data_IF_513626791631
#
_entry.id   IF_513626791631
#
_cell.length_a   1.000
_cell.length_b   1.000
_cell.length_c   1.000
_cell.angle_alpha   90.00
_cell.angle_beta   90.00
_cell.angle_gamma   90.00
#
_symmetry.space_group_name_H-M   'P 1'
#
loop_
_entity.id
_entity.type
_entity.pdbx_description
1 polymer ?
#
# COMPACT_ATOMS: atom_id res chain seq x y z
N UNK A 1 -34.08 -19.24 -25.30
CA UNK A 1 -33.10 -18.18 -24.92
C UNK A 1 -32.87 -17.69 -26.15
N UNK A 2 -32.87 -16.54 -26.67
CA UNK A 2 -32.96 -15.91 -28.19
C UNK A 2 -31.54 -15.48 -28.09
N UNK A 3 -30.50 -15.74 -29.23
CA UNK A 3 -29.58 -15.09 -29.26
C UNK A 3 -28.91 -13.42 -28.66
N UNK A 4 -30.38 -12.62 -29.43
CA UNK A 4 -30.04 -10.98 -28.59
C UNK A 4 -30.07 -11.26 -27.27
N UNK A 5 -30.91 -11.86 -26.52
CA UNK A 5 -30.89 -12.09 -24.94
C UNK A 5 -29.84 -12.25 -24.13
N UNK A 6 -29.37 -13.73 -24.78
CA UNK A 6 -27.58 -13.87 -24.56
C UNK A 6 -26.55 -12.56 -24.66
N UNK A 7 -26.74 -12.03 -25.71
CA UNK A 7 -25.55 -10.94 -26.36
C UNK A 7 -26.26 -9.77 -25.45
N UNK A 8 -27.25 -9.36 -25.25
CA UNK A 8 -27.92 -8.21 -24.00
C UNK A 8 -27.20 -8.34 -22.79
N UNK A 9 -27.10 -9.52 -22.23
CA UNK A 9 -27.34 -10.27 -21.00
C UNK A 9 -25.45 -10.11 -20.83
N UNK A 10 -24.76 -10.57 -21.70
CA UNK A 10 -23.14 -10.39 -22.45
C UNK A 10 -22.95 -9.17 -21.58
N UNK A 11 -23.17 -7.99 -22.71
CA UNK A 11 -22.93 -6.80 -22.53
C UNK A 11 -23.19 -5.73 -21.47
N UNK A 12 -24.59 -5.98 -20.69
CA UNK A 12 -24.61 -6.01 -18.91
C UNK A 12 -23.83 -6.24 -18.24
N UNK A 13 -22.87 -8.07 -18.44
CA UNK A 13 -22.06 -8.56 -17.65
C UNK A 13 -20.90 -7.49 -17.49
N UNK A 14 -19.95 -7.38 -18.73
CA UNK A 14 -19.24 -6.48 -19.62
C UNK A 14 -19.06 -5.40 -18.68
N UNK A 15 -20.27 -4.20 -19.04
CA UNK A 15 -20.27 -3.16 -18.76
C UNK A 15 -20.60 -2.96 -16.99
N UNK A 16 -21.13 -4.16 -16.17
CA UNK A 16 -20.84 -4.53 -14.57
C UNK A 16 -19.16 -3.88 -13.93
N UNK A 17 -18.63 -5.60 -15.05
CA UNK A 17 -17.45 -6.27 -14.36
C UNK A 17 -16.59 -5.07 -14.67
N UNK A 18 -16.69 -4.10 -15.72
CA UNK A 18 -15.68 -3.15 -15.94
C UNK A 18 -15.80 -2.00 -14.76
N UNK A 19 -17.10 -1.56 -14.22
CA UNK A 19 -17.57 -0.96 -13.56
C UNK A 19 -16.66 -1.75 -11.87
N UNK A 20 -17.05 -2.76 -11.59
CA UNK A 20 -16.46 -3.31 -10.38
C UNK A 20 -14.96 -3.36 -10.49
N UNK A 21 -14.29 -3.20 -11.74
CA UNK A 21 -12.97 -3.43 -11.98
C UNK A 21 -12.03 -1.51 -11.45
N UNK A 22 -12.85 -1.04 -11.90
CA UNK A 22 -12.63 0.59 -12.31
C UNK A 22 -12.29 0.93 -10.48
N UNK A 23 -13.44 0.63 -9.37
CA UNK A 23 -13.47 0.55 -8.49
C UNK A 23 -12.14 -0.44 -7.46
N UNK A 24 -11.80 -1.42 -8.03
CA UNK A 24 -10.50 -1.99 -7.27
C UNK A 24 -9.29 -1.48 -7.68
N UNK A 25 -9.12 0.03 -8.34
CA UNK A 25 -8.06 1.04 -8.43
C UNK A 25 -7.15 1.53 -6.88
N UNK A 26 -8.52 1.40 -6.20
CA UNK A 26 -8.27 2.26 -4.69
C UNK A 26 -7.77 1.43 -4.13
N UNK A 27 -7.09 0.31 -3.90
CA UNK A 27 -6.03 -0.70 -3.18
C UNK A 27 -4.47 -0.35 -4.21
N UNK A 28 -4.43 0.20 -5.50
CA UNK A 28 -3.08 0.41 -5.38
C UNK A 28 -3.03 2.09 -4.96
N UNK A 29 -3.26 3.07 -4.99
CA UNK A 29 -3.73 4.00 -4.74
C UNK A 29 -3.39 4.21 -3.31
N UNK A 30 -3.94 3.06 -2.20
CA UNK A 30 -3.60 2.92 -0.65
C UNK A 30 -2.22 2.34 -0.99
N UNK A 31 -1.91 1.52 -1.60
CA UNK A 31 -0.50 0.51 -1.28
C UNK A 31 0.76 1.49 -2.19
N UNK A 32 0.50 3.02 -2.73
CA UNK A 32 1.40 3.40 -2.95
C UNK A 32 1.76 4.63 -2.06
N UNK A 33 0.34 4.82 -1.16
CA UNK A 33 -0.02 6.05 -0.50
C UNK A 33 0.85 5.31 0.76
N UNK A 34 0.11 4.32 1.37
CA UNK A 34 1.47 4.02 2.13
C UNK A 34 2.72 3.33 1.99
N UNK A 35 3.13 3.29 0.89
CA UNK A 35 4.50 3.32 0.73
C UNK A 35 5.16 4.56 0.98
N UNK A 36 4.82 5.85 0.62
CA UNK A 36 5.39 6.86 0.17
C UNK A 36 5.21 7.39 2.14
N UNK A 37 4.17 6.92 2.63
CA UNK A 37 4.08 7.34 4.14
C UNK A 37 5.04 6.56 5.30
N UNK A 38 5.61 4.77 4.59
CA UNK A 38 6.85 4.66 4.92
C UNK A 38 7.78 5.57 4.59
N UNK A 39 8.24 5.97 3.61
CA UNK A 39 9.56 6.33 3.52
C UNK A 39 9.59 7.72 4.06
N UNK A 40 8.74 8.48 4.08
CA UNK A 40 8.46 9.83 4.61
C UNK A 40 9.25 10.02 6.35
N UNK A 41 8.34 8.12 6.65
CA UNK A 41 8.36 8.42 8.54
C UNK A 41 10.14 7.98 8.49
N UNK A 42 10.54 7.18 7.68
CA UNK A 42 11.53 6.48 8.22
C UNK A 42 12.87 7.57 7.69
N UNK A 43 12.62 7.97 6.53
CA UNK A 43 14.00 9.05 6.44
C UNK A 43 13.62 10.55 7.29
N UNK A 44 12.21 11.07 8.19
CA UNK A 44 12.34 11.46 9.08
C UNK A 44 13.01 11.65 10.14
N UNK A 45 13.07 9.91 10.59
CA UNK A 45 13.64 9.50 11.67
C UNK A 45 14.64 9.59 11.40
N UNK A 46 15.65 8.91 10.58
CA UNK A 46 16.95 8.80 10.15
C UNK A 46 17.63 9.94 10.15
N UNK A 47 17.45 10.84 9.54
CA UNK A 47 17.95 12.22 8.82
C UNK A 47 17.42 13.98 10.29
N UNK A 48 16.52 13.15 11.12
CA UNK A 48 16.34 14.69 11.91
C UNK A 48 17.42 14.38 12.97
N UNK A 49 17.93 13.37 13.45
CA UNK A 49 18.86 12.95 14.77
C UNK A 49 18.54 14.20 15.89
N UNK A 50 17.29 13.10 16.16
CA UNK A 50 16.31 14.08 17.39
C UNK A 50 15.60 13.55 17.53
N UNK A 51 15.29 13.40 19.02
CA UNK A 51 13.92 12.94 19.79
C UNK A 51 12.94 13.74 19.48
N UNK A 52 12.61 15.51 18.57
CA UNK A 52 11.54 16.03 18.13
C UNK A 52 11.20 15.47 16.77
N UNK A 53 12.59 15.01 16.07
CA UNK A 53 12.37 14.38 14.73
C UNK A 53 11.66 12.96 14.86
N UNK A 54 11.85 12.15 15.66
CA UNK A 54 11.49 10.91 15.82
C UNK A 54 9.32 10.96 16.57
N UNK A 55 9.50 11.97 17.18
CA UNK A 55 8.03 12.31 18.17
C UNK A 55 7.01 12.59 16.91
N UNK A 56 7.38 13.45 15.88
CA UNK A 56 7.30 13.88 14.04
C UNK A 56 6.97 13.13 13.54
N UNK A 57 7.99 12.37 13.34
CA UNK A 57 7.42 10.54 12.12
C UNK A 57 6.40 10.21 12.91
N UNK A 58 6.67 9.45 14.26
CA UNK A 58 5.98 9.07 14.84
C UNK A 58 3.76 9.55 15.03
N UNK A 59 4.37 10.95 14.87
CA UNK A 59 2.79 11.49 14.78
C UNK A 59 2.08 11.73 13.13
N UNK A 60 3.26 11.68 12.14
CA UNK A 60 3.12 11.01 10.58
C UNK A 60 2.33 10.05 10.42
N UNK A 61 3.72 8.86 11.11
CA UNK A 61 2.57 7.71 11.23
C UNK A 61 1.55 7.32 11.33
N UNK A 62 1.43 7.63 12.66
CA UNK A 62 -0.25 7.68 13.49
C UNK A 62 -1.14 8.45 12.47
N UNK A 63 -1.04 9.45 12.02
CA UNK A 63 -1.79 10.07 11.16
C UNK A 63 -2.33 9.14 10.14
N UNK A 64 -1.68 9.08 9.76
CA UNK A 64 -1.72 8.69 8.02
C UNK A 64 -1.85 7.24 8.07
N UNK A 65 -1.79 5.94 9.28
CA UNK A 65 -1.97 5.32 9.33
C UNK A 65 -3.53 5.38 9.50
N UNK A 66 -4.01 5.92 10.32
CA UNK A 66 -5.50 6.54 10.97
C UNK A 66 -6.31 6.90 9.28
N UNK A 67 -5.71 7.59 8.44
CA UNK A 67 -6.16 8.26 7.27
C UNK A 67 -6.11 6.52 6.41
N UNK A 68 -5.36 6.39 6.39
CA UNK A 68 -5.35 5.54 5.21
C UNK A 68 -6.17 3.91 5.56
N UNK A 69 -6.68 3.91 7.16
CA UNK A 69 -7.58 2.66 7.04
C UNK A 69 -8.94 3.39 7.12
N UNK A 70 -8.78 4.04 7.34
CA UNK A 70 -10.74 4.98 6.98
C UNK A 70 -10.69 4.67 5.91
N UNK A 71 -10.05 5.28 4.74
CA UNK A 71 -10.11 4.99 3.46
C UNK A 71 -10.14 3.80 3.19
N UNK A 72 -9.67 2.70 3.58
CA UNK A 72 -9.98 1.40 3.15
C UNK A 72 -10.96 0.50 3.37
N UNK A 73 -11.65 0.84 4.46
CA UNK A 73 -12.64 0.76 5.73
C UNK A 73 -14.10 1.45 4.63
N UNK A 74 -13.70 2.48 4.27
CA UNK A 74 -15.08 3.52 3.26
C UNK A 74 -14.91 2.72 1.48
N UNK A 75 -14.01 1.65 1.49
CA UNK A 75 -13.96 0.98 0.08
C UNK A 75 -15.55 0.03 0.10
N UNK A 76 -16.06 0.09 -1.11
CA UNK A 76 -17.38 -0.58 -1.22
C UNK A 76 -16.87 -2.25 -1.95
N UNK A 77 -15.72 -1.92 -2.62
CA UNK A 77 -15.41 -3.38 -3.10
C UNK A 77 -13.69 -4.07 -2.83
N UNK A 78 -13.76 -4.73 -2.68
CA UNK A 78 -12.50 -5.22 -2.10
C UNK A 78 -11.50 -6.11 -3.15
N UNK A 79 -10.40 -6.10 -3.81
CA UNK A 79 -9.70 -6.77 -4.96
C UNK A 79 -9.70 -8.05 -4.93
N UNK A 80 -9.62 -8.89 -5.58
CA UNK A 80 -9.55 -10.49 -5.09
C UNK A 80 -8.81 -11.11 -4.95
N UNK A 81 -8.73 -11.75 -4.13
CA UNK A 81 -7.57 -11.83 -3.08
C UNK A 81 -6.74 -11.03 -1.98
N UNK A 82 -7.35 -10.06 -1.97
CA UNK A 82 -7.08 -9.01 -0.97
C UNK A 82 -6.43 -9.23 0.51
N UNK A 83 -7.21 -10.23 1.13
CA UNK A 83 -7.34 -10.13 2.48
C UNK A 83 -5.58 -10.74 2.74
N UNK A 84 -5.20 -12.19 1.69
CA UNK A 84 -4.14 -12.56 1.56
C UNK A 84 -2.84 -11.66 1.07
N UNK A 85 -3.51 -10.46 0.36
CA UNK A 85 -2.33 -9.76 -0.45
C UNK A 85 -1.84 -8.54 0.18
N UNK A 86 -3.11 -8.03 1.56
CA UNK A 86 -2.84 -7.03 2.35
C UNK A 86 -2.33 -7.93 3.30
N UNK A 87 -2.24 -9.29 4.20
CA UNK A 87 -1.68 -9.59 4.74
C UNK A 87 -0.17 -9.66 5.11
N UNK A 88 -0.18 -10.21 3.48
CA UNK A 88 1.51 -10.57 2.80
C UNK A 88 2.00 -8.36 2.60
N UNK A 89 1.62 -8.08 2.18
CA UNK A 89 1.96 -6.68 1.84
C UNK A 89 2.45 -5.77 3.07
N UNK A 90 1.36 -5.88 4.49
CA UNK A 90 1.65 -5.35 5.54
C UNK A 90 2.51 -5.97 6.64
N UNK A 91 2.99 -7.73 6.46
CA UNK A 91 3.44 -8.41 6.79
C UNK A 91 5.19 -8.14 6.49
N UNK A 92 4.80 -8.20 5.08
CA UNK A 92 6.48 -7.56 4.57
C UNK A 92 7.13 -6.24 5.19
N UNK A 93 5.76 -5.40 5.05
CA UNK A 93 6.20 -3.87 5.43
C UNK A 93 6.88 -4.03 6.58
N UNK A 94 5.93 -4.65 7.97
CA UNK A 94 6.42 -4.85 9.07
C UNK A 94 7.91 -5.25 9.25
N UNK A 95 8.14 -6.11 9.20
CA UNK A 95 9.36 -6.62 8.76
C UNK A 95 10.21 -5.63 8.53
N UNK A 96 10.20 -5.35 7.41
CA UNK A 96 11.50 -4.30 6.44
C UNK A 96 11.15 -3.47 7.73
N UNK A 97 10.35 -2.22 7.64
CA UNK A 97 10.34 -0.92 8.85
C UNK A 97 10.98 -1.22 9.71
N UNK A 98 10.19 -2.37 10.61
CA UNK A 98 11.20 -2.79 12.00
C UNK A 98 12.71 -3.15 11.56
N UNK A 99 12.94 -3.84 10.90
CA UNK A 99 14.50 -3.44 10.45
C UNK A 99 15.19 -2.76 10.53
N UNK A 100 14.77 -1.55 9.86
CA UNK A 100 15.21 -0.32 9.03
C UNK A 100 15.45 0.09 10.42
N UNK A 101 14.63 0.50 11.18
CA UNK A 101 14.50 1.14 12.53
C UNK A 101 15.53 0.51 13.57
N UNK A 102 15.37 -0.45 13.51
CA UNK A 102 16.02 -1.01 14.91
C UNK A 102 17.38 -0.75 14.47
N UNK A 103 18.12 -1.54 13.27
CA UNK A 103 19.19 -1.39 13.19
C UNK A 103 19.93 -0.03 12.73
N UNK A 104 19.02 0.94 12.14
CA UNK A 104 19.12 2.08 11.84
C UNK A 104 19.51 2.92 13.33
N UNK A 105 18.61 2.97 14.07
CA UNK A 105 19.40 3.27 16.09
C UNK A 105 19.79 2.90 16.56
N UNK A 106 20.46 1.42 16.57
CA UNK A 106 21.47 0.47 17.05
C UNK A 106 22.83 0.48 16.27
N UNK A 107 22.93 0.35 15.37
CA UNK A 107 23.92 -0.19 14.14
C UNK A 107 24.23 0.87 13.24
N UNK A 108 23.22 1.58 12.68
CA UNK A 108 23.85 2.43 11.84
C UNK A 108 23.56 3.93 12.01
N UNK A 109 23.16 4.27 13.18
CA UNK A 109 22.97 5.65 14.01
C UNK A 109 23.32 7.03 12.83
N UNK A 110 22.77 7.42 12.90
CA UNK A 110 23.03 9.10 11.44
C UNK A 110 23.56 8.54 10.39
N UNK A 111 23.38 7.53 9.91
CA UNK A 111 24.20 6.83 8.54
C UNK A 111 23.30 7.17 7.32
N UNK A 112 23.02 8.21 6.34
CA UNK A 112 22.46 8.28 5.43
C UNK A 112 22.71 6.83 4.59
N UNK A 113 23.61 6.24 4.46
CA UNK A 113 23.70 5.30 3.42
C UNK A 113 22.83 4.22 3.90
N UNK A 114 22.26 4.00 5.31
CA UNK A 114 21.35 3.59 5.67
C UNK A 114 19.67 3.39 5.63
N UNK A 115 19.95 4.99 5.95
CA UNK A 115 18.26 5.27 6.39
C UNK A 115 17.43 5.62 4.87
N UNK A 116 18.38 6.39 3.74
CA UNK A 116 17.90 6.34 2.30
C UNK A 116 17.42 4.88 1.55
N UNK A 117 18.87 4.15 1.84
CA UNK A 117 17.81 2.85 0.54
C UNK A 117 16.93 2.19 1.29
N UNK A 118 16.79 2.13 3.03
CA UNK A 118 15.94 1.77 3.70
C UNK A 118 14.13 2.49 3.70
N UNK A 119 14.51 3.75 3.67
CA UNK A 119 13.17 3.63 3.73
C UNK A 119 12.70 3.94 1.76
N UNK A 120 13.56 3.78 1.03
CA UNK A 120 12.83 3.00 -0.30
C UNK A 120 12.35 1.97 -0.28
N UNK A 121 13.23 1.20 0.29
CA UNK A 121 12.83 -0.86 0.61
C UNK A 121 11.69 -0.32 0.96
N UNK A 122 11.47 0.31 2.31
CA UNK A 122 10.07 -0.15 3.07
C UNK A 122 8.85 0.42 2.33
N UNK A 123 9.11 1.40 1.24
CA UNK A 123 8.16 1.90 0.12
C UNK A 123 7.69 0.55 -0.90
N UNK A 124 8.15 -0.13 -1.11
CA UNK A 124 8.24 -1.46 -1.82
C UNK A 124 7.02 -2.53 -1.56
N UNK A 125 6.84 -2.82 -0.15
CA UNK A 125 5.68 -4.30 -0.26
C UNK A 125 4.33 -4.08 -0.59
N UNK A 126 3.57 -2.63 0.05
CA UNK A 126 2.79 -2.22 -0.60
C UNK A 126 2.13 -1.90 -1.29
N UNK A 127 3.02 -1.20 -1.86
CA UNK A 127 3.39 -0.47 -3.61
C UNK A 127 3.15 -1.74 -4.41
N UNK A 128 4.15 -2.83 -4.21
CA UNK A 128 3.98 -4.37 -5.09
C UNK A 128 2.63 -4.85 -5.03
N UNK A 129 2.18 -5.08 -3.72
CA UNK A 129 0.78 -5.43 -2.98
C UNK A 129 -0.71 -4.50 -3.97
N UNK A 130 -0.40 -3.21 -4.12
CA UNK A 130 -1.00 -2.27 -4.84
C UNK A 130 -1.07 -2.65 -6.53
N UNK A 131 0.26 -2.94 -7.05
CA UNK A 131 0.41 -3.06 -8.60
C UNK A 131 -0.15 -4.40 -9.03
N UNK A 132 -0.15 -5.38 -7.86
CA UNK A 132 -0.24 -6.66 -7.80
C UNK A 132 -1.85 -6.41 -8.12
N UNK A 133 -2.63 -6.22 -7.59
CA UNK A 133 -4.21 -6.14 -7.31
C UNK A 133 -4.73 -5.23 -8.78
N UNK A 134 -3.81 -4.55 -9.11
CA UNK A 134 -4.09 -4.14 -10.42
C UNK A 134 -3.70 -4.84 -11.47
N UNK A 135 -2.71 -5.35 -11.85
CA UNK A 135 -2.62 -6.46 -12.73
C UNK A 135 -3.41 -7.47 -12.81
N UNK A 136 -3.83 -8.14 -11.64
CA UNK A 136 -4.82 -9.22 -11.95
C UNK A 136 -6.29 -8.88 -12.18
N UNK A 137 -6.56 -8.12 -12.03
CA UNK A 137 -7.97 -7.28 -12.15
C UNK A 137 -8.11 -6.94 -13.99
N UNK A 138 -6.11 -6.58 -14.68
CA UNK A 138 -6.45 -6.48 -16.22
C UNK A 138 -6.17 -7.99 -16.54
N UNK A 139 -5.58 -8.66 -16.03
CA UNK A 139 -5.35 -10.21 -16.57
C UNK A 139 -6.43 -11.06 -16.84
N UNK A 140 -7.68 -10.95 -16.03
CA UNK A 140 -8.83 -11.37 -16.03
C UNK A 140 -9.19 -10.87 -17.63
N UNK A 141 -9.27 -10.79 -18.03
CA UNK A 141 -10.04 -10.16 -19.64
C UNK A 141 -9.28 -11.36 -20.84
#
# INVERSE_FOLDING_TARGET
MRQDEALETLERAETVGTRVRALGRWYAVYGIGYGLMSMVVVLTMGLSQTLRGVVVAMAVLAVCLTALSVYQARQPVKPLGYARLHAWGIGVWGAVYGLAVVAGMYLFPEDPAWWIPMAALSAVPTSVAGCMALRRSRSAV
#
